data_IF_070402896387
#
_entry.id   IF_070402896387
#
_cell.length_a   1.000
_cell.length_b   1.000
_cell.length_c   1.000
_cell.angle_alpha   90.00
_cell.angle_beta   90.00
_cell.angle_gamma   90.00
#
_symmetry.space_group_name_H-M   'P 1'
#
loop_
_entity.id
_entity.type
_entity.pdbx_description
1 polymer ?
#
# COMPACT_ATOMS: atom_id res chain seq x y z
N UNK A 1 -20.12 -4.17 -17.55
CA UNK A 1 -19.27 -4.97 -16.46
C UNK A 1 -18.31 -3.00 -16.13
N UNK A 2 -18.57 -2.94 -14.78
CA UNK A 2 -17.61 -1.72 -14.68
C UNK A 2 -15.86 -2.61 -14.45
N UNK A 3 -14.96 -1.47 -14.92
CA UNK A 3 -13.47 -2.15 -14.89
C UNK A 3 -13.47 -2.03 -13.43
N UNK A 4 -12.72 -3.21 -12.60
CA UNK A 4 -11.59 -2.64 -11.62
C UNK A 4 -10.38 -3.64 -11.60
N UNK A 5 -10.18 -2.53 -10.90
CA UNK A 5 -7.80 -2.42 -11.49
C UNK A 5 -7.63 -2.65 -9.56
N UNK A 6 -6.63 -3.57 -9.99
CA UNK A 6 -5.59 -3.84 -8.62
C UNK A 6 -3.88 -3.08 -8.41
N UNK A 7 -4.02 -2.95 -7.96
CA UNK A 7 -2.10 -2.43 -7.84
C UNK A 7 -2.02 -3.15 -6.95
N UNK A 8 -0.45 -3.65 -6.81
CA UNK A 8 0.53 -4.10 -5.87
C UNK A 8 1.85 -3.63 -5.64
N UNK A 9 2.01 -3.15 -4.75
CA UNK A 9 3.06 -2.15 -4.59
C UNK A 9 3.62 -2.25 -3.07
N UNK A 10 4.97 -2.81 -2.96
CA UNK A 10 5.19 -2.44 -1.76
C UNK A 10 6.94 -1.41 -1.41
N UNK A 11 6.59 -0.35 -0.49
CA UNK A 11 7.68 0.52 -0.55
C UNK A 11 7.38 1.73 -1.16
N UNK A 12 6.37 2.32 -1.67
CA UNK A 12 5.80 3.71 -1.99
C UNK A 12 5.30 4.19 -1.29
N UNK A 13 6.02 5.55 -1.16
CA UNK A 13 4.76 6.30 -0.26
C UNK A 13 3.50 6.00 -0.66
N UNK A 14 2.65 5.98 0.51
CA UNK A 14 0.90 6.40 0.27
C UNK A 14 0.88 7.67 0.04
N UNK A 15 -0.60 7.87 -0.25
CA UNK A 15 -1.05 9.19 -0.46
C UNK A 15 -2.27 9.60 0.90
N UNK A 16 -1.55 8.87 2.05
CA UNK A 16 -2.09 9.22 3.22
C UNK A 16 -0.93 9.31 4.29
N UNK A 17 0.33 9.46 3.63
CA UNK A 17 1.60 10.46 4.34
C UNK A 17 1.85 11.80 4.00
N UNK A 18 1.77 12.34 4.99
CA UNK A 18 2.02 13.91 4.67
C UNK A 18 3.25 14.36 4.23
N UNK A 19 3.64 15.15 3.11
CA UNK A 19 4.44 15.90 2.22
C UNK A 19 5.22 14.97 1.54
N UNK A 20 5.00 13.11 1.20
CA UNK A 20 5.54 12.93 -0.01
C UNK A 20 5.35 12.49 -1.10
N UNK A 21 5.99 13.16 -2.11
CA UNK A 21 5.58 13.04 -3.29
C UNK A 21 5.27 11.37 -4.18
N UNK A 22 4.21 11.05 -4.83
CA UNK A 22 3.45 10.11 -5.43
C UNK A 22 4.42 9.64 -6.21
N UNK A 23 4.94 8.11 -5.77
CA UNK A 23 5.86 7.48 -7.02
C UNK A 23 4.76 7.12 -8.19
N UNK A 24 5.65 5.80 -9.19
CA UNK A 24 4.64 5.63 -9.95
C UNK A 24 3.38 4.55 -9.79
N UNK A 25 3.28 4.30 -8.25
CA UNK A 25 1.58 3.52 -8.44
C UNK A 25 1.01 4.43 -7.92
N UNK A 26 1.39 5.41 -6.90
CA UNK A 26 0.21 6.51 -6.75
C UNK A 26 -0.53 7.15 -7.93
N UNK A 27 1.14 7.29 -9.26
CA UNK A 27 0.45 8.68 -9.95
C UNK A 27 0.09 7.38 -11.10
N UNK A 28 -0.36 6.48 -10.70
CA UNK A 28 -0.86 5.33 -12.07
C UNK A 28 -2.78 5.47 -11.14
N UNK A 29 -2.36 4.69 -9.78
CA UNK A 29 -3.68 5.11 -8.67
C UNK A 29 -4.47 6.50 -9.41
N UNK A 30 -4.08 7.33 -9.28
CA UNK A 30 -4.48 8.98 -9.66
C UNK A 30 -5.09 9.14 -10.33
N UNK A 31 -4.64 8.25 -11.40
CA UNK A 31 -4.99 8.90 -12.77
C UNK A 31 -6.16 7.70 -13.44
N UNK A 32 -6.29 6.40 -12.76
CA UNK A 32 -6.94 5.23 -13.20
C UNK A 32 -8.71 6.21 -12.34
N UNK A 33 -8.49 6.15 -11.17
CA UNK A 33 -9.32 7.16 -9.83
C UNK A 33 -9.86 8.61 -10.97
N UNK A 34 -9.34 9.44 -11.81
CA UNK A 34 -9.57 10.72 -12.56
C UNK A 34 -10.30 10.10 -13.84
N UNK A 35 -9.95 8.73 -13.93
CA UNK A 35 -11.14 8.10 -14.86
C UNK A 35 -12.02 7.33 -14.61
N UNK A 36 -12.97 7.33 -13.49
CA UNK A 36 -13.73 6.95 -12.81
C UNK A 36 -13.81 5.29 -12.42
N UNK A 37 -12.65 4.73 -13.22
CA UNK A 37 -12.32 3.35 -12.52
C UNK A 37 -12.19 2.98 -11.19
N UNK A 38 -12.21 1.97 -10.71
CA UNK A 38 -12.33 1.35 -9.52
C UNK A 38 -10.99 1.04 -8.88
N UNK A 39 -10.78 1.12 -7.93
CA UNK A 39 -8.76 0.92 -7.52
C UNK A 39 -8.94 0.49 -6.04
N UNK A 40 -8.54 -1.09 -6.18
CA UNK A 40 -7.45 -1.06 -4.85
C UNK A 40 -6.25 -1.14 -4.76
N UNK A 41 -5.60 -0.30 -3.93
CA UNK A 41 -4.06 -0.61 -4.29
C UNK A 41 -4.02 -1.36 -2.67
N UNK A 42 -3.64 -2.32 -3.33
CA UNK A 42 -2.69 -3.43 -1.92
C UNK A 42 -1.14 -2.99 -0.97
N UNK A 43 -0.82 -2.70 -0.08
CA UNK A 43 0.17 -1.83 0.24
C UNK A 43 0.85 -2.31 1.94
N UNK A 44 2.06 -2.18 2.00
CA UNK A 44 2.24 -2.54 3.42
C UNK A 44 1.75 -1.43 3.95
N UNK A 45 1.68 -1.78 5.57
CA UNK A 45 1.33 -0.74 6.64
C UNK A 45 3.14 -0.37 6.90
N UNK A 46 3.33 -0.94 6.47
CA UNK A 46 5.04 -0.25 6.99
C UNK A 46 5.59 1.17 6.32
N UNK A 47 6.01 1.77 6.52
CA UNK A 47 6.59 3.18 5.80
C UNK A 47 8.12 2.46 5.40
N UNK A 48 8.81 2.43 4.68
CA UNK A 48 10.09 2.04 3.99
C UNK A 48 10.92 2.90 4.48
N UNK A 49 10.71 4.28 4.01
CA UNK A 49 11.26 5.88 4.10
C UNK A 49 11.22 5.81 5.78
N UNK A 50 10.42 5.71 6.65
CA UNK A 50 10.41 6.29 7.56
C UNK A 50 10.95 5.01 8.64
N UNK A 51 10.82 3.63 8.52
CA UNK A 51 11.40 2.99 8.91
C UNK A 51 10.03 2.79 10.36
N UNK A 52 9.09 2.78 9.87
CA UNK A 52 7.65 2.63 11.02
C UNK A 52 6.54 2.61 10.19
N UNK A 53 5.50 1.94 10.98
CA UNK A 53 3.92 1.56 10.53
C UNK A 53 3.55 3.17 10.56
N UNK A 54 2.72 3.04 9.59
CA UNK A 54 1.73 4.17 9.75
C UNK A 54 0.58 4.17 10.76
N UNK A 55 0.55 4.92 11.41
CA UNK A 55 -0.28 5.57 11.86
C UNK A 55 -2.02 5.08 11.71
N UNK A 56 -2.43 4.24 11.36
CA UNK A 56 -3.64 3.94 11.52
C UNK A 56 -4.63 3.08 11.68
N UNK A 57 -5.23 3.25 12.31
CA UNK A 57 -6.13 1.78 13.23
C UNK A 57 -6.84 0.85 12.40
N UNK A 58 -7.50 1.66 10.95
CA UNK A 58 -7.98 0.58 9.53
C UNK A 58 -7.14 -0.24 8.72
N UNK A 59 -7.19 -1.28 8.83
CA UNK A 59 -6.58 -2.30 7.43
C UNK A 59 -6.34 -1.47 6.31
N UNK A 60 -8.31 -1.28 6.33
CA UNK A 60 -8.98 -0.54 4.63
C UNK A 60 -9.13 0.48 4.32
N UNK A 61 -8.42 1.82 3.89
CA UNK A 61 -8.51 3.25 3.67
C UNK A 61 -9.48 3.47 2.84
N UNK A 62 -10.77 4.31 3.24
CA UNK A 62 -11.31 4.70 1.57
C UNK A 62 -10.54 5.97 1.18
N UNK A 63 -10.45 6.57 0.30
CA UNK A 63 -9.67 8.10 -0.42
C UNK A 63 -10.62 8.70 -1.01
N UNK A 64 -11.25 7.92 -1.97
CA UNK A 64 -12.64 8.46 -2.40
C UNK A 64 -13.85 7.17 -3.03
N UNK A 65 -14.57 7.66 -3.03
CA UNK A 65 -15.35 6.30 -3.67
C UNK A 65 -15.15 5.66 -4.26
N UNK A 66 -14.60 5.70 -5.35
CA UNK A 66 -13.76 4.50 -6.25
C UNK A 66 -12.03 4.05 -5.94
N UNK A 67 -11.54 4.54 -4.88
CA UNK A 67 -10.50 4.54 -4.49
C UNK A 67 -9.77 3.96 -3.06
N UNK A 68 -9.80 2.47 -2.42
CA UNK A 68 -9.05 1.87 -1.48
C UNK A 68 -7.83 1.68 -1.55
N UNK A 69 -6.95 1.70 -0.51
CA UNK A 69 -5.82 1.12 -0.17
C UNK A 69 -6.17 0.21 1.27
N UNK A 70 -5.37 -1.41 0.45
CA UNK A 70 -5.50 -2.13 1.78
C UNK A 70 -4.07 -2.54 2.20
N UNK A 71 -4.25 -1.80 3.56
CA UNK A 71 -2.84 -2.05 4.90
C UNK A 71 -2.88 -3.18 5.04
N UNK A 72 -1.66 -4.03 4.31
CA UNK A 72 -1.24 -5.07 4.93
C UNK A 72 -0.20 -5.10 6.00
N UNK A 73 -0.60 -6.34 6.89
CA UNK A 73 0.43 -5.75 8.49
C UNK A 73 1.65 -6.64 7.69
N UNK A 74 3.21 -6.43 8.18
CA UNK A 74 4.14 -6.85 7.70
C UNK A 74 5.31 -6.61 8.86
N UNK A 75 6.00 -7.03 9.33
CA UNK A 75 7.04 -6.91 10.57
C UNK A 75 8.10 -5.49 9.90
N UNK A 76 7.98 -4.71 11.26
CA UNK A 76 8.85 -3.46 11.18
C UNK A 76 10.87 -3.74 11.23
N UNK A 77 11.13 -3.37 10.29
CA UNK A 77 12.53 -3.07 10.59
C UNK A 77 13.54 -1.82 10.42
N UNK A 78 14.95 -2.06 10.91
CA UNK A 78 15.39 -0.69 11.17
C UNK A 78 16.32 -0.39 10.10
N UNK A 79 16.82 -1.40 9.33
CA UNK A 79 18.00 -1.37 8.25
C UNK A 79 17.78 -1.93 7.06
N UNK A 80 17.94 -0.88 6.12
CA UNK A 80 17.78 -1.56 4.46
C UNK A 80 18.33 -2.50 3.96
N UNK A 81 19.24 -3.44 4.96
CA UNK A 81 19.62 -4.22 4.36
C UNK A 81 19.79 -5.16 6.02
N UNK A 82 18.88 -6.26 6.08
CA UNK A 82 18.48 -6.96 7.05
C UNK A 82 17.16 -8.71 6.60
N UNK A 83 18.10 -9.31 7.16
CA UNK A 83 17.03 -9.94 7.23
C UNK A 83 15.56 -10.35 7.85
N UNK A 84 15.63 -9.14 8.90
CA UNK A 84 14.07 -8.82 9.05
C UNK A 84 13.30 -8.15 7.89
N UNK A 85 13.78 -7.14 6.47
CA UNK A 85 12.95 -7.26 5.30
C UNK A 85 12.98 -8.83 4.50
N UNK A 86 13.69 -9.60 4.76
CA UNK A 86 12.54 -10.83 3.68
C UNK A 86 11.86 -10.98 4.36
N UNK A 87 11.86 -11.19 5.77
CA UNK A 87 10.69 -11.39 6.44
C UNK A 87 9.70 -10.70 6.41
N UNK A 88 10.13 -9.47 6.73
CA UNK A 88 8.44 -8.91 6.08
C UNK A 88 8.00 -8.97 5.16
N UNK A 89 9.24 -8.90 3.71
CA UNK A 89 8.19 -9.63 2.75
C UNK A 89 7.64 -10.87 2.24
N UNK A 90 7.86 -12.09 3.12
CA UNK A 90 7.08 -13.39 3.26
C UNK A 90 5.82 -13.01 4.31
N UNK A 91 5.63 -12.36 4.97
CA UNK A 91 4.55 -11.50 6.05
C UNK A 91 3.97 -10.80 4.68
N UNK A 92 4.11 -10.10 4.09
CA UNK A 92 3.40 -9.50 3.30
C UNK A 92 2.68 -9.95 2.20
N UNK A 93 3.85 -11.23 1.50
CA UNK A 93 2.70 -12.29 0.56
C UNK A 93 1.72 -12.89 1.29
N UNK A 94 1.96 -13.28 2.37
CA UNK A 94 1.35 -14.34 3.45
C UNK A 94 -0.61 -13.69 3.80
N UNK A 95 0.08 -12.12 3.81
CA UNK A 95 -1.72 -11.85 4.16
C UNK A 95 -1.94 -11.40 3.17
N UNK A 96 -1.30 -11.36 2.00
CA UNK A 96 -2.56 -10.95 0.69
C UNK A 96 -2.97 -11.91 -0.21
N UNK A 97 -1.89 -13.44 0.51
CA UNK A 97 -2.78 -14.03 -0.50
C UNK A 97 -4.50 -15.14 1.07
N UNK A 98 -4.27 -14.30 2.04
CA UNK A 98 -5.76 -14.23 2.77
C UNK A 98 -6.75 -13.64 2.34
N UNK A 99 -6.60 -12.80 1.46
CA UNK A 99 -7.41 -11.35 1.02
C UNK A 99 -7.59 -11.58 -0.37
N UNK A 100 -6.43 -12.22 -1.33
CA UNK A 100 -7.41 -12.54 -3.16
C UNK A 100 -7.19 -13.75 -3.06
#
# INVERSE_FOLDING_TARGET
>A
MTLKVWLTQDGEPLPIQDSNRLFRTGLIAKELVEQNVEVDWFASRFSHSNKKNVDILNDIIEIKNNYRIHLLPGVEYKKNFSPFRIIHQQSIARNFSNIA
#
